data_IF_129919367076
#
_entry.id   IF_129919367076
#
_cell.length_a   1.000
_cell.length_b   1.000
_cell.length_c   1.000
_cell.angle_alpha   90.00
_cell.angle_beta   90.00
_cell.angle_gamma   90.00
#
_symmetry.space_group_name_H-M   'P 1'
#
loop_
_entity.id
_entity.type
_entity.pdbx_description
1 polymer ?
#
# COMPACT_ATOMS: atom_id res chain seq x y z
N UNK A 1 -18.24 5.60 -6.96
CA UNK A 1 -17.79 5.51 -5.82
C UNK A 1 -18.50 7.44 -5.88
N UNK A 2 -19.10 7.92 -4.82
CA UNK A 2 -19.15 9.34 -4.20
C UNK A 2 -18.18 9.57 -3.48
N UNK A 3 -18.29 11.03 -3.18
CA UNK A 3 -17.18 11.34 -2.69
C UNK A 3 -17.07 10.99 -1.25
N UNK A 4 -18.37 11.00 -0.35
CA UNK A 4 -18.67 10.43 1.15
C UNK A 4 -18.36 8.91 1.17
N UNK A 5 -18.60 8.43 0.59
CA UNK A 5 -17.85 6.94 0.74
C UNK A 5 -16.61 6.91 0.13
N UNK A 6 -16.11 7.53 -0.10
CA UNK A 6 -14.27 7.65 -0.27
C UNK A 6 -13.63 7.86 1.07
N UNK A 7 -13.85 8.87 1.81
CA UNK A 7 -13.63 9.06 3.27
C UNK A 7 -13.80 8.13 3.61
N UNK A 8 -15.01 7.76 3.77
CA UNK A 8 -15.37 6.54 4.75
C UNK A 8 -14.12 5.11 4.91
N UNK A 9 -13.33 5.03 3.53
CA UNK A 9 -12.38 4.25 3.05
C UNK A 9 -11.01 4.32 3.64
N UNK A 10 -10.99 5.68 3.60
CA UNK A 10 -9.62 6.19 4.50
C UNK A 10 -9.53 5.70 5.71
N UNK A 11 -10.82 5.73 6.94
CA UNK A 11 -10.53 5.66 7.76
C UNK A 11 -10.60 4.08 8.44
N UNK A 12 -11.49 3.52 7.18
CA UNK A 12 -11.40 1.85 7.15
C UNK A 12 -10.30 0.92 7.79
N UNK A 13 -10.22 -0.29 8.51
CA UNK A 13 -9.42 -1.07 8.85
C UNK A 13 -8.77 -1.68 7.01
N UNK A 14 -7.70 -2.23 7.03
CA UNK A 14 -7.18 -2.84 5.95
C UNK A 14 -7.95 -4.31 5.61
N UNK A 15 -8.45 -5.24 6.46
CA UNK A 15 -9.08 -6.16 6.55
C UNK A 15 -10.60 -5.91 5.59
N UNK A 16 -11.21 -5.09 6.31
CA UNK A 16 -12.41 -4.54 5.79
C UNK A 16 -11.97 -3.82 4.26
N UNK A 17 -11.09 -3.10 4.38
CA UNK A 17 -10.45 -3.02 2.63
C UNK A 17 -10.66 -4.34 2.00
N UNK A 18 -10.04 -5.14 2.41
CA UNK A 18 -9.83 -6.61 1.52
C UNK A 18 -11.04 -7.46 1.18
N UNK A 19 -12.24 -7.30 2.38
CA UNK A 19 -13.19 -7.75 2.08
C UNK A 19 -14.14 -7.12 0.98
N UNK A 20 -13.95 -5.89 1.53
CA UNK A 20 -14.89 -5.00 0.09
C UNK A 20 -14.18 -4.94 -1.16
N UNK A 21 -13.08 -5.04 -1.11
CA UNK A 21 -12.08 -5.90 -2.91
C UNK A 21 -13.19 -6.87 -3.11
N UNK A 22 -13.27 -8.19 -2.32
CA UNK A 22 -13.67 -9.32 -2.81
C UNK A 22 -15.17 -9.14 -2.99
N UNK A 23 -16.03 -8.67 -2.13
CA UNK A 23 -17.29 -8.48 -2.49
C UNK A 23 -17.46 -7.33 -3.93
N UNK A 24 -16.63 -6.32 -4.15
CA UNK A 24 -17.24 -5.26 -5.45
C UNK A 24 -16.52 -6.16 -6.70
N UNK A 25 -15.57 -7.52 -6.81
CA UNK A 25 -14.94 -8.29 -7.58
C UNK A 25 -15.96 -8.90 -7.84
N UNK A 26 -17.20 -9.63 -6.95
CA UNK A 26 -18.10 -10.58 -6.89
C UNK A 26 -19.30 -10.09 -7.63
N UNK A 27 -19.39 -8.66 -7.33
CA UNK A 27 -19.88 -7.62 -8.40
C UNK A 27 -20.06 -7.46 -9.47
N UNK A 28 -18.72 -7.59 -9.65
CA UNK A 28 -18.22 -6.77 -11.07
C UNK A 28 -18.62 -8.07 -12.14
N UNK A 29 -18.40 -9.14 -11.39
CA UNK A 29 -18.30 -10.92 -12.56
C UNK A 29 -19.48 -10.95 -12.82
N UNK A 30 -20.67 -10.68 -11.43
CA UNK A 30 -22.21 -10.76 -11.90
C UNK A 30 -22.54 -9.94 -12.98
N UNK A 31 -22.09 -8.72 -12.51
CA UNK A 31 -22.52 -7.72 -13.51
C UNK A 31 -21.96 -7.68 -15.12
N UNK A 32 -20.80 -8.62 -15.19
CA UNK A 32 -20.24 -8.99 -16.54
C UNK A 32 -21.05 -9.81 -17.18
N UNK A 33 -21.73 -10.76 -16.16
CA UNK A 33 -22.36 -12.25 -16.62
C UNK A 33 -23.88 -11.50 -17.39
N UNK A 34 -24.52 -10.85 -16.01
CA UNK A 34 -25.73 -9.96 -17.09
C UNK A 34 -25.43 -9.43 -18.02
N UNK A 35 -24.65 -8.70 -18.09
CA UNK A 35 -24.70 -8.36 -19.74
C UNK A 35 -24.42 -8.88 -20.93
N UNK A 36 -23.44 -9.97 -20.77
CA UNK A 36 -23.65 -10.79 -21.37
C UNK A 36 -24.19 -11.41 -22.00
N UNK A 37 -25.59 -12.02 -20.82
CA UNK A 37 -26.98 -12.94 -21.05
C UNK A 37 -27.76 -11.99 -21.87
N UNK A 38 -27.28 -9.97 -21.69
CA UNK A 38 -28.57 -9.12 -22.40
C UNK A 38 -29.44 -9.08 -21.22
N UNK A 39 -29.41 -9.03 -20.39
CA UNK A 39 -30.08 -8.98 -19.12
C UNK A 39 -30.19 -7.58 -18.21
N UNK A 40 -28.82 -6.73 -18.76
CA UNK A 40 -28.47 -5.44 -18.34
C UNK A 40 -28.17 -4.85 -19.32
N UNK A 41 -28.55 -3.37 -19.34
CA UNK A 41 -28.16 -2.06 -20.14
C UNK A 41 -27.45 -1.68 -19.70
N UNK A 42 -26.48 -1.53 -18.52
CA UNK A 42 -25.53 -0.81 -18.22
C UNK A 42 -24.37 -1.22 -18.26
N UNK A 43 -24.18 -1.03 -19.81
CA UNK A 43 -22.43 -1.38 -20.21
C UNK A 43 -21.36 -0.82 -19.00
N UNK A 44 -22.24 0.33 -17.96
CA UNK A 44 -20.71 1.23 -17.45
C UNK A 44 -20.71 0.75 -16.44
N UNK A 45 -21.44 0.06 -15.87
CA UNK A 45 -21.36 -0.53 -14.28
C UNK A 45 -19.79 -1.33 -13.88
N UNK A 46 -19.58 -2.11 -14.93
CA UNK A 46 -18.53 -2.65 -14.78
C UNK A 46 -17.21 -2.18 -14.70
N UNK A 47 -17.12 -1.18 -15.44
CA UNK A 47 -15.96 -0.17 -15.47
C UNK A 47 -16.06 1.07 -14.30
N UNK A 48 -17.32 1.24 -13.62
CA UNK A 48 -17.27 1.84 -12.43
C UNK A 48 -16.36 0.80 -11.46
N UNK A 49 -17.47 -0.50 -10.98
CA UNK A 49 -16.90 -1.21 -10.02
C UNK A 49 -15.25 -1.15 -10.59
N UNK A 50 -14.26 -1.83 -11.44
CA UNK A 50 -13.25 -1.65 -11.83
C UNK A 50 -12.27 -0.28 -11.18
N UNK A 51 -13.23 1.16 -10.94
CA UNK A 51 -12.47 2.26 -10.75
C UNK A 51 -12.42 2.16 -9.21
N UNK A 52 -13.52 1.40 -9.05
CA UNK A 52 -13.80 1.47 -7.25
C UNK A 52 -12.70 0.39 -6.91
N UNK A 53 -12.39 -0.25 -7.52
CA UNK A 53 -11.72 -1.37 -6.79
C UNK A 53 -10.00 -0.97 -6.87
N UNK A 54 -9.80 0.20 -7.89
CA UNK A 54 -8.32 0.31 -8.24
C UNK A 54 -8.28 1.08 -7.22
N UNK A 55 -9.30 2.19 -6.42
CA UNK A 55 -8.99 3.13 -5.55
C UNK A 55 -8.83 2.60 -3.90
N UNK A 56 -9.76 1.88 -3.94
CA UNK A 56 -9.50 0.72 -2.38
C UNK A 56 -7.85 0.09 -2.32
N UNK A 57 -7.60 -0.73 -3.29
CA UNK A 57 -6.47 -1.11 -3.58
C UNK A 57 -5.44 -0.40 -3.27
N UNK A 58 -5.49 1.24 -4.08
CA UNK A 58 -4.21 2.39 -4.01
C UNK A 58 -4.28 2.62 -2.40
N UNK A 59 -5.57 2.95 -1.40
CA UNK A 59 -5.87 3.38 -0.20
C UNK A 59 -4.92 1.85 1.00
N UNK A 60 -5.31 0.26 0.56
CA UNK A 60 -4.69 -0.59 1.33
C UNK A 60 -3.12 -0.33 0.87
N UNK A 61 -2.26 -0.12 -0.01
CA UNK A 61 -1.16 0.21 -0.68
C UNK A 61 -0.16 1.46 -0.30
N UNK A 62 -1.28 2.54 0.29
CA UNK A 62 -0.10 3.48 0.74
C UNK A 62 -0.66 3.50 2.55
N UNK A 63 -1.41 2.74 2.65
CA UNK A 63 -1.78 2.48 4.34
C UNK A 63 -0.21 1.27 4.91
N UNK A 64 -0.20 0.16 4.03
CA UNK A 64 0.92 -0.65 4.18
C UNK A 64 2.24 -0.42 3.85
N UNK A 65 2.52 1.16 2.96
CA UNK A 65 3.58 1.69 2.83
C UNK A 65 4.28 2.22 3.91
N UNK A 66 2.76 3.28 4.10
CA UNK A 66 3.05 4.25 5.63
C UNK A 66 3.59 3.29 7.03
N UNK A 67 3.29 2.13 7.50
CA UNK A 67 3.72 1.22 8.20
C UNK A 67 4.81 0.73 7.88
N UNK A 68 5.26 0.35 7.03
CA UNK A 68 6.85 0.07 6.18
C UNK A 68 7.40 1.47 6.56
N UNK A 69 7.52 2.38 6.03
CA UNK A 69 8.23 3.50 6.43
C UNK A 69 8.76 4.01 8.08
N UNK A 70 7.31 3.91 8.50
CA UNK A 70 7.92 3.98 10.29
C UNK A 70 8.23 2.75 11.20
N UNK A 71 8.51 1.72 10.53
CA UNK A 71 9.49 0.46 11.01
C UNK A 71 10.93 0.59 10.21
N UNK A 72 11.42 1.65 9.37
CA UNK A 72 12.36 1.88 9.36
C UNK A 72 13.15 3.40 9.83
N UNK A 73 12.39 4.05 10.09
CA UNK A 73 13.14 4.87 10.95
C UNK A 73 13.45 4.89 12.53
N UNK A 74 13.03 3.63 13.10
CA UNK A 74 13.08 3.31 14.31
C UNK A 74 14.61 2.62 14.05
N UNK A 75 14.71 2.32 13.34
CA UNK A 75 16.14 1.54 13.36
C UNK A 75 17.62 2.25 13.18
N UNK A 76 17.45 3.91 12.96
CA UNK A 76 18.60 4.55 12.69
C UNK A 76 18.82 5.36 13.70
N UNK A 77 18.48 5.61 14.62
CA UNK A 77 18.56 5.88 16.44
C UNK A 77 19.33 5.13 16.98
N UNK A 78 20.44 4.24 16.55
CA UNK A 78 21.36 4.14 17.54
C UNK A 78 23.17 4.77 17.22
N UNK A 79 23.46 5.83 18.26
CA UNK A 79 24.61 6.54 17.66
C UNK A 79 25.77 5.82 17.73
N UNK A 80 26.15 5.33 16.74
CA UNK A 80 27.34 4.41 16.89
C UNK A 80 29.01 5.66 17.40
N UNK A 81 29.28 5.04 18.82
CA UNK A 81 29.51 5.72 19.51
C UNK A 81 31.04 5.42 18.55
N UNK A 82 32.00 6.90 19.19
CA UNK A 82 33.64 6.94 19.13
C UNK A 82 34.16 5.32 18.64
N UNK A 83 35.23 5.19 18.11
CA UNK A 83 36.53 4.89 18.00
C UNK A 83 37.46 5.31 16.95
N UNK A 84 37.71 6.81 17.20
CA UNK A 84 39.31 7.08 16.64
C UNK A 84 40.20 6.20 17.01
N UNK A 85 40.93 6.04 16.44
CA UNK A 85 42.16 5.12 16.57
C UNK A 85 43.34 5.36 15.56
N UNK A 86 43.71 6.80 15.88
CA UNK A 86 45.32 7.49 15.34
C UNK A 86 46.22 6.31 16.01
N UNK A 87 46.70 5.50 15.08
CA UNK A 87 48.27 4.91 15.40
C UNK A 87 49.38 5.41 14.53
N UNK A 88 50.11 6.91 15.06
CA UNK A 88 51.30 6.82 14.65
C UNK A 88 52.26 6.19 15.33
N UNK A 89 53.16 5.14 14.21
CA UNK A 89 54.31 4.66 15.25
C UNK A 89 55.11 5.28 13.53
N UNK A 90 56.32 6.00 14.35
CA UNK A 90 57.65 6.69 14.00
C UNK A 90 58.95 5.23 13.91
N UNK A 91 59.49 5.60 12.71
CA UNK A 91 60.72 5.26 12.67
C UNK A 91 61.98 4.53 13.32
N UNK A 92 62.50 3.49 12.97
CA UNK A 92 64.19 3.68 12.25
C UNK A 92 64.59 1.73 12.09
N UNK A 93 65.32 2.18 10.78
CA UNK A 93 67.13 2.15 10.80
C UNK A 93 67.47 0.68 10.98
N UNK A 94 68.13 0.28 10.35
CA UNK A 94 69.23 -0.39 10.53
C UNK A 94 69.23 -1.53 8.92
N UNK A 95 70.57 -1.11 8.19
CA UNK A 95 71.99 -1.46 8.07
C UNK A 95 71.89 -2.74 7.07
#
# INVERSE_FOLDING_TARGET
>A
MKKKNFDDLKVADIEQLRKKVSDLQKAKTNELLELKMGKTKNVHAAKAMKRDIAKIKTIIRMKLTAKTSITKTEKEDKPSGDSVNKTEVKSHAAS
#
